data_IF_035215404611
#
_entry.id   IF_035215404611
#
_cell.length_a   1.000
_cell.length_b   1.000
_cell.length_c   1.000
_cell.angle_alpha   90.00
_cell.angle_beta   90.00
_cell.angle_gamma   90.00
#
_symmetry.space_group_name_H-M   'P 1'
#
loop_
_entity.id
_entity.type
_entity.pdbx_description
1 polymer ?
#
# COMPACT_ATOMS: atom_id res chain seq x y z
N UNK A 1 25.70 -3.48 -7.25
CA UNK A 1 25.95 -2.86 -6.13
C UNK A 1 24.42 -1.79 -6.60
N UNK A 2 23.79 -1.01 -7.49
CA UNK A 2 22.36 -0.82 -7.97
C UNK A 2 21.81 -2.20 -7.82
N UNK A 3 22.06 -2.62 -9.20
CA UNK A 3 21.15 -4.26 -8.92
C UNK A 3 20.70 -4.85 -7.15
N UNK A 4 21.45 -4.19 -5.91
CA UNK A 4 21.40 -4.53 -5.06
C UNK A 4 19.79 -3.25 -4.41
N UNK A 5 19.97 -2.22 -4.64
CA UNK A 5 18.73 -1.53 -4.82
C UNK A 5 17.51 -1.86 -5.46
N UNK A 6 17.78 -1.96 -6.79
CA UNK A 6 17.02 -2.58 -7.89
C UNK A 6 16.03 -4.19 -7.69
N UNK A 7 16.61 -5.07 -7.22
CA UNK A 7 15.82 -6.08 -7.22
C UNK A 7 15.23 -6.25 -5.11
N UNK A 8 15.27 -4.98 -4.28
CA UNK A 8 14.33 -5.13 -3.13
C UNK A 8 14.01 -4.13 -3.44
N UNK A 9 13.64 -2.98 -4.15
CA UNK A 9 12.82 -2.63 -4.97
C UNK A 9 11.47 -3.08 -5.73
N UNK A 10 12.04 -4.18 -6.88
CA UNK A 10 11.19 -5.16 -7.28
C UNK A 10 10.66 -6.11 -6.55
N UNK A 11 11.54 -6.54 -5.04
CA UNK A 11 10.31 -7.81 -4.18
C UNK A 11 9.73 -6.97 -3.48
N UNK A 12 9.96 -5.47 -3.05
CA UNK A 12 9.37 -4.84 -2.36
C UNK A 12 7.60 -4.42 -3.12
N UNK A 13 7.80 -4.41 -4.38
CA UNK A 13 6.93 -3.51 -4.99
C UNK A 13 6.25 -5.16 -5.82
N UNK A 14 6.54 -6.09 -5.79
CA UNK A 14 6.15 -7.17 -6.06
C UNK A 14 5.20 -7.72 -4.45
N UNK A 15 5.70 -7.54 -3.45
CA UNK A 15 5.21 -7.92 -2.45
C UNK A 15 3.75 -7.03 -2.20
N UNK A 16 4.10 -5.71 -2.46
CA UNK A 16 3.19 -4.40 -2.58
C UNK A 16 2.06 -4.99 -3.53
N UNK A 17 2.10 -5.72 -4.70
CA UNK A 17 1.36 -5.50 -5.50
C UNK A 17 0.47 -6.71 -6.15
N UNK A 18 1.52 -8.07 -4.76
CA UNK A 18 0.36 -9.06 -4.43
C UNK A 18 -1.06 -8.38 -3.78
N UNK A 19 -1.80 -7.82 -4.11
CA UNK A 19 -2.93 -7.50 -3.26
C UNK A 19 -3.69 -8.12 -3.27
N UNK A 20 -4.52 -8.43 -1.75
CA UNK A 20 -5.87 -8.90 -1.87
C UNK A 20 -7.20 -8.36 -2.64
N UNK A 21 -7.76 -9.23 -3.22
CA UNK A 21 -9.40 -9.26 -3.69
C UNK A 21 -10.19 -8.31 -3.44
N UNK A 22 -10.12 -8.43 -2.43
CA UNK A 22 -11.13 -7.50 -0.31
C UNK A 22 -10.81 -6.41 -0.96
N UNK A 23 -9.46 -5.49 -0.80
CA UNK A 23 -9.28 -4.39 -0.34
C UNK A 23 -9.17 -3.58 -2.05
N UNK A 24 -9.02 -3.83 -2.89
CA UNK A 24 -9.40 -3.83 -4.02
C UNK A 24 -11.00 -3.84 -5.10
N UNK A 25 -11.44 -4.83 -4.50
CA UNK A 25 -12.77 -4.64 -4.07
C UNK A 25 -13.75 -3.73 -3.34
N UNK A 26 -13.01 -3.25 -2.05
CA UNK A 26 -13.15 -2.07 -1.44
C UNK A 26 -13.14 -0.50 -1.97
N UNK A 27 -11.73 -0.51 -2.63
CA UNK A 27 -11.46 0.69 -3.55
C UNK A 27 -12.47 1.12 -4.70
N UNK A 28 -12.61 -0.42 -4.73
CA UNK A 28 -13.83 -0.28 -6.81
C UNK A 28 -14.96 0.33 -5.88
N UNK A 29 -15.94 -0.26 -4.92
CA UNK A 29 -16.70 -0.08 -3.98
C UNK A 29 -16.93 1.96 -3.64
N UNK A 30 -16.10 2.61 -2.78
CA UNK A 30 -15.96 3.52 -2.80
C UNK A 30 -15.97 4.35 -4.24
N UNK A 31 -14.91 3.92 -5.35
CA UNK A 31 -15.22 4.79 -6.28
C UNK A 31 -16.79 4.46 -7.30
N UNK A 32 -17.07 3.19 -7.31
CA UNK A 32 -18.92 3.31 -7.90
C UNK A 32 -19.54 4.01 -6.80
N UNK A 33 -19.36 4.51 -5.19
CA UNK A 33 -20.55 5.05 -4.49
C UNK A 33 -20.05 6.47 -4.96
N UNK A 34 -19.27 6.80 -5.35
CA UNK A 34 -18.44 8.25 -5.90
C UNK A 34 -19.20 8.47 -7.33
N UNK A 35 -19.52 7.76 -8.10
CA UNK A 35 -19.18 7.43 -9.58
C UNK A 35 -21.27 7.52 -9.47
N UNK A 36 -21.79 6.83 -8.35
CA UNK A 36 -22.96 7.13 -8.41
C UNK A 36 -23.64 8.28 -8.30
N UNK A 37 -23.08 8.84 -7.23
CA UNK A 37 -23.28 10.16 -6.54
C UNK A 37 -23.41 10.82 -7.79
N UNK A 38 -22.38 11.42 -7.83
CA UNK A 38 -21.97 12.90 -8.81
C UNK A 38 -22.65 12.37 -10.18
N UNK A 39 -23.39 11.36 -10.59
CA UNK A 39 -23.97 11.17 -11.67
C UNK A 39 -25.61 11.81 -11.29
N UNK A 40 -25.77 12.50 -10.73
CA UNK A 40 -27.06 12.74 -10.00
C UNK A 40 -26.98 14.47 -10.98
N UNK A 41 -27.81 15.07 -11.22
CA UNK A 41 -27.83 16.13 -12.09
C UNK A 41 -27.94 17.59 -11.30
N UNK A 42 -28.01 17.94 -10.05
CA UNK A 42 -27.93 18.63 -9.02
C UNK A 42 -26.00 18.88 -8.37
N UNK A 43 -25.76 20.06 -8.32
CA UNK A 43 -24.35 20.28 -8.13
C UNK A 43 -24.04 19.47 -6.64
N UNK A 44 -23.61 18.09 -6.69
CA UNK A 44 -23.40 17.41 -5.97
C UNK A 44 -22.55 16.97 -4.91
N UNK A 45 -22.41 17.85 -3.74
CA UNK A 45 -21.15 17.28 -2.40
C UNK A 45 -21.58 16.00 -2.40
N UNK A 46 -20.51 14.76 -2.34
CA UNK A 46 -20.20 13.65 -1.60
C UNK A 46 -20.37 13.46 -0.14
N UNK A 47 -19.97 14.81 0.31
CA UNK A 47 -20.18 14.50 2.36
C UNK A 47 -21.77 14.85 2.52
N UNK A 48 -22.65 15.86 2.13
CA UNK A 48 -23.75 16.14 2.14
C UNK A 48 -24.37 14.84 1.87
N UNK A 49 -24.29 14.24 0.58
CA UNK A 49 -24.97 12.84 0.04
C UNK A 49 -24.82 11.92 0.67
N UNK A 50 -23.61 11.53 1.23
CA UNK A 50 -23.08 10.71 2.28
C UNK A 50 -23.99 10.61 3.33
N UNK A 51 -24.40 11.52 3.96
CA UNK A 51 -24.97 11.63 5.12
C UNK A 51 -26.21 11.53 5.11
N UNK A 52 -27.02 11.44 3.55
CA UNK A 52 -28.65 11.00 3.70
C UNK A 52 -28.61 9.58 3.15
N UNK A 53 -27.54 9.08 2.53
CA UNK A 53 -27.50 7.75 2.33
C UNK A 53 -27.61 6.47 3.60
N UNK A 54 -28.68 5.74 3.76
CA UNK A 54 -28.89 4.78 4.39
C UNK A 54 -27.98 3.49 4.33
N UNK A 55 -27.18 3.37 5.27
CA UNK A 55 -26.17 1.99 5.18
C UNK A 55 -27.18 0.85 4.73
N UNK A 56 -28.40 0.65 4.94
CA UNK A 56 -29.08 -0.41 4.38
C UNK A 56 -28.84 -0.72 2.70
N UNK A 57 -29.13 0.88 2.60
CA UNK A 57 -29.34 0.97 0.70
C UNK A 57 -28.01 0.26 0.53
N UNK A 58 -26.88 0.75 0.79
CA UNK A 58 -25.66 0.63 -0.05
C UNK A 58 -25.21 -0.70 0.26
N UNK A 59 -26.32 -1.74 1.07
CA UNK A 59 -25.81 -3.31 1.33
C UNK A 59 -26.93 -3.98 0.55
N UNK A 60 -27.75 -3.14 0.49
CA UNK A 60 -29.44 -3.86 -0.19
C UNK A 60 -28.72 -4.06 -1.81
N UNK A 61 -28.69 -5.73 -2.02
CA UNK A 61 -28.40 -6.63 -3.49
C UNK A 61 -29.59 -6.33 -4.40
N UNK A 62 -30.74 -6.20 -3.88
CA UNK A 62 -31.77 -6.25 -4.63
C UNK A 62 -32.28 -4.97 -5.24
N UNK A 63 -32.76 -3.87 -3.99
CA UNK A 63 -33.06 -2.77 -4.75
C UNK A 63 -31.99 -1.70 -3.92
N UNK A 64 -31.05 -1.87 -3.73
CA UNK A 64 -30.11 -0.94 -3.30
C UNK A 64 -29.18 -0.67 -4.49
N UNK A 65 -27.53 0.16 -4.11
CA UNK A 65 -26.66 0.56 -4.73
C UNK A 65 -26.39 -0.23 -5.65
N UNK A 66 -26.22 -1.41 -6.19
CA UNK A 66 -25.09 -2.37 -7.00
C UNK A 66 -26.97 -2.31 -7.79
N UNK A 67 -27.76 -2.31 -7.56
CA UNK A 67 -29.06 -2.30 -8.72
C UNK A 67 -29.69 -1.47 -8.98
N UNK A 68 -29.30 0.01 -8.58
CA UNK A 68 -28.94 1.65 -8.84
C UNK A 68 -28.07 1.66 -10.20
N UNK A 69 -26.90 0.97 -9.92
CA UNK A 69 -26.08 1.76 -10.81
C UNK A 69 -26.07 1.06 -12.35
N UNK A 70 -25.53 2.30 -13.21
CA UNK A 70 -25.34 1.68 -14.48
C UNK A 70 -24.47 0.74 -15.11
N UNK A 71 -24.72 0.06 -15.87
CA UNK A 71 -23.22 -0.74 -16.59
C UNK A 71 -21.79 0.39 -16.62
N UNK A 72 -21.99 1.43 -16.84
CA UNK A 72 -21.38 2.51 -17.61
C UNK A 72 -20.37 3.25 -16.08
N UNK A 73 -21.07 3.05 -14.99
CA UNK A 73 -20.93 3.76 -13.98
C UNK A 73 -19.35 2.10 -13.33
N UNK A 74 -20.26 1.22 -13.55
CA UNK A 74 -19.28 -0.26 -13.13
C UNK A 74 -18.04 0.11 -13.66
N UNK A 75 -17.60 -0.15 -14.97
CA UNK A 75 -16.92 0.06 -16.09
C UNK A 75 -15.77 1.34 -15.47
N UNK A 76 -16.44 2.50 -15.71
CA UNK A 76 -15.46 3.54 -15.20
C UNK A 76 -14.91 3.30 -13.94
N UNK A 77 -16.20 2.39 -12.83
CA UNK A 77 -15.18 2.38 -11.25
C UNK A 77 -14.01 1.28 -11.54
N UNK A 78 -14.44 0.33 -12.66
CA UNK A 78 -12.84 -0.48 -13.04
C UNK A 78 -11.61 0.13 -13.46
N UNK A 79 -12.02 1.29 -14.53
CA UNK A 79 -10.88 1.71 -15.16
C UNK A 79 -10.16 2.48 -13.99
N UNK A 80 -11.10 3.11 -13.17
CA UNK A 80 -10.60 4.45 -12.31
C UNK A 80 -9.46 3.29 -11.39
N UNK A 81 -10.20 2.21 -10.73
CA UNK A 81 -9.22 1.66 -9.78
C UNK A 81 -8.26 1.21 -10.06
N UNK A 82 -8.21 0.77 -11.40
CA UNK A 82 -7.35 0.20 -12.05
C UNK A 82 -5.88 1.38 -11.99
N UNK A 83 -6.58 2.78 -12.61
CA UNK A 83 -5.25 3.63 -12.98
C UNK A 83 -4.92 3.92 -11.31
N UNK A 84 -5.77 4.40 -10.39
CA UNK A 84 -5.40 4.31 -9.08
C UNK A 84 -4.57 3.63 -8.62
N UNK A 85 -4.51 2.35 -9.00
CA UNK A 85 -3.64 1.00 -8.33
C UNK A 85 -2.28 1.76 -9.02
N UNK A 86 -1.66 2.08 -10.24
CA UNK A 86 -0.62 2.52 -10.91
C UNK A 86 -0.29 3.71 -10.31
N UNK A 87 -1.39 4.34 -10.55
CA UNK A 87 -0.27 5.92 -9.70
C UNK A 87 0.09 6.00 -8.13
N UNK A 88 -0.73 4.79 -7.17
CA UNK A 88 -0.48 5.05 -6.10
C UNK A 88 0.54 3.91 -6.01
N UNK A 89 1.31 2.88 -6.99
CA UNK A 89 2.38 2.18 -6.72
C UNK A 89 3.71 2.97 -7.30
N UNK A 90 2.99 3.77 -8.43
CA UNK A 90 4.31 4.88 -8.83
C UNK A 90 4.95 5.60 -7.95
N UNK A 91 3.76 6.37 -7.40
CA UNK A 91 3.78 7.21 -6.16
C UNK A 91 4.63 6.67 -4.77
N UNK A 92 4.16 5.49 -4.47
CA UNK A 92 4.72 5.07 -3.50
C UNK A 92 6.11 4.35 -3.20
N UNK A 93 6.52 3.98 -5.10
CA UNK A 93 8.54 3.71 -4.80
C UNK A 93 8.54 4.87 -5.41
N UNK A 94 8.62 5.77 -5.81
CA UNK A 94 9.03 7.55 -5.86
C UNK A 94 9.49 8.08 -4.37
N UNK A 95 8.22 7.65 -3.50
CA UNK A 95 8.57 8.29 -2.39
C UNK A 95 9.26 7.13 -1.62
N UNK A 96 9.48 5.90 -1.68
CA UNK A 96 10.94 5.04 -1.21
C UNK A 96 12.24 5.49 -1.46
N UNK A 97 12.11 5.92 -2.86
CA UNK A 97 13.47 5.74 -3.58
C UNK A 97 14.31 7.51 -2.75
N UNK A 98 13.44 8.54 -2.80
CA UNK A 98 13.88 9.40 -1.89
C UNK A 98 14.34 9.60 -0.83
N UNK A 99 13.19 8.93 -0.09
CA UNK A 99 13.67 8.76 1.32
C UNK A 99 15.14 7.64 1.48
N UNK A 100 14.93 6.83 0.46
CA UNK A 100 16.78 5.91 0.68
C UNK A 100 17.76 6.72 0.02
N UNK A 101 17.73 7.82 -0.48
CA UNK A 101 18.67 8.19 -0.89
C UNK A 101 18.92 9.21 0.32
N UNK A 102 18.18 9.36 1.38
CA UNK A 102 18.64 10.33 2.26
C UNK A 102 19.50 9.68 3.29
N UNK A 103 19.26 8.42 3.46
CA UNK A 103 19.94 7.99 4.82
C UNK A 103 20.96 7.02 4.36
N UNK A 104 21.65 6.42 4.83
CA UNK A 104 23.04 5.66 4.54
C UNK A 104 23.17 3.93 4.64
N UNK A 105 22.05 3.74 4.11
CA UNK A 105 21.29 1.88 4.31
C UNK A 105 22.29 1.53 4.20
N UNK A 106 23.83 1.80 3.12
CA UNK A 106 24.89 0.47 3.10
C UNK A 106 25.82 0.23 4.18
N UNK A 107 25.76 1.14 5.45
CA UNK A 107 26.72 1.25 6.27
C UNK A 107 25.96 0.00 7.54
N UNK A 108 24.62 0.96 7.32
CA UNK A 108 23.45 0.06 7.98
C UNK A 108 23.63 -1.52 7.99
N UNK A 109 23.48 -1.85 6.34
CA UNK A 109 23.32 -3.33 6.40
C UNK A 109 23.94 -4.05 5.80
N UNK A 110 25.85 -3.52 6.22
CA UNK A 110 27.05 -4.38 6.29
C UNK A 110 27.21 -4.25 8.21
N UNK A 111 26.34 -3.57 8.92
CA UNK A 111 26.63 -3.83 10.10
C UNK A 111 25.61 -5.10 10.89
N UNK A 112 24.42 -4.78 10.39
CA UNK A 112 23.53 -6.04 10.50
C UNK A 112 24.54 -7.66 9.78
N UNK A 113 24.71 -7.38 8.89
CA UNK A 113 25.79 -8.15 8.28
C UNK A 113 26.46 -9.16 9.19
N UNK A 114 27.71 -8.45 9.60
CA UNK A 114 28.44 -8.63 10.14
C UNK A 114 28.06 -9.14 11.37
N UNK A 115 27.19 -8.62 12.45
CA UNK A 115 26.37 -9.25 13.84
C UNK A 115 25.50 -10.76 13.36
N UNK A 116 25.14 -10.73 12.29
CA UNK A 116 24.44 -12.17 11.88
C UNK A 116 25.77 -13.19 11.38
N UNK A 117 26.62 -12.86 10.52
CA UNK A 117 27.79 -13.66 10.41
C UNK A 117 28.49 -13.85 11.37
N UNK A 118 29.12 -13.35 12.53
CA UNK A 118 29.27 -13.51 13.96
C UNK A 118 28.53 -14.56 14.66
N UNK A 119 27.21 -14.64 14.46
CA UNK A 119 26.48 -15.26 15.66
C UNK A 119 25.78 -16.39 14.62
N UNK A 120 26.58 -16.58 13.56
CA UNK A 120 26.21 -18.00 12.85
C UNK A 120 26.67 -18.75 13.09
N UNK A 121 25.85 -20.52 13.49
CA UNK A 121 26.70 -21.56 13.92
C UNK A 121 27.29 -22.00 12.91
N UNK A 122 27.99 -23.00 13.32
CA UNK A 122 28.77 -24.24 11.90
C UNK A 122 28.03 -25.06 11.40
N UNK A 123 26.66 -25.24 12.14
CA UNK A 123 25.06 -26.44 11.74
C UNK A 123 24.39 -25.93 10.55
N UNK A 124 24.57 -26.35 9.40
CA UNK A 124 23.85 -25.94 8.46
C UNK A 124 22.17 -26.19 8.79
N UNK A 125 21.82 -27.45 9.34
CA UNK A 125 20.58 -28.03 9.92
C UNK A 125 19.72 -26.78 10.29
N UNK A 126 21.05 -25.95 11.80
CA UNK A 126 20.32 -25.40 13.10
C UNK A 126 19.75 -23.81 12.15
N UNK A 127 20.88 -23.51 11.32
CA UNK A 127 20.59 -22.12 10.53
C UNK A 127 19.36 -22.03 9.51
N UNK A 128 18.87 -23.24 8.86
CA UNK A 128 18.06 -24.15 8.11
C UNK A 128 16.57 -23.42 9.07
N UNK A 129 16.54 -24.33 10.50
CA UNK A 129 15.63 -23.96 11.27
C UNK A 129 15.18 -22.64 11.79
N UNK A 130 16.91 -21.95 12.32
CA UNK A 130 16.22 -20.55 12.65
C UNK A 130 16.04 -19.41 10.98
N UNK A 131 16.06 -20.12 10.09
CA UNK A 131 15.92 -19.15 8.88
C UNK A 131 14.46 -19.32 8.48
N UNK A 132 14.05 -20.65 9.18
CA UNK A 132 12.46 -20.88 8.91
C UNK A 132 11.92 -19.78 9.94
N UNK A 133 12.30 -20.02 11.04
CA UNK A 133 11.19 -19.31 12.15
C UNK A 133 11.52 -17.97 12.07
N UNK A 134 12.51 -17.25 11.56
CA UNK A 134 12.43 -16.28 11.17
C UNK A 134 11.54 -15.50 9.86
N UNK A 135 11.61 -16.68 9.08
CA UNK A 135 10.37 -16.28 7.76
C UNK A 135 9.15 -16.34 8.08
N UNK A 136 8.79 -16.84 8.86
CA UNK A 136 7.70 -16.73 9.57
C UNK A 136 7.37 -15.14 10.43
N UNK A 137 8.44 -15.02 11.44
CA UNK A 137 7.87 -13.37 11.54
C UNK A 137 8.31 -12.00 10.50
N UNK A 138 8.81 -12.72 9.54
CA UNK A 138 8.89 -11.65 8.40
C UNK A 138 7.79 -11.58 7.92
N UNK A 139 7.03 -12.90 7.25
CA UNK A 139 5.67 -13.08 7.18
C UNK A 139 4.72 -11.82 8.01
N UNK A 140 4.93 -12.03 8.78
CA UNK A 140 3.79 -11.25 9.63
C UNK A 140 4.10 -9.63 9.73
N UNK A 141 5.52 -8.99 9.82
CA UNK A 141 5.71 -8.11 9.18
C UNK A 141 5.64 -7.26 7.71
N UNK A 142 5.42 -8.75 6.87
CA UNK A 142 5.13 -8.21 5.53
C UNK A 142 4.31 -7.71 5.31
N UNK A 143 2.55 -8.27 6.18
CA UNK A 143 1.79 -8.01 6.27
C UNK A 143 0.82 -6.87 7.03
N UNK A 144 2.12 -6.37 7.80
CA UNK A 144 1.65 -5.07 8.92
C UNK A 144 2.15 -3.83 7.49
N UNK A 145 3.18 -4.36 6.82
CA UNK A 145 3.85 -3.32 6.22
C UNK A 145 2.47 -3.16 4.88
N UNK A 146 2.49 -4.11 4.34
CA UNK A 146 1.04 -4.12 3.77
C UNK A 146 -0.26 -3.13 3.97
N UNK A 147 -0.72 -3.56 5.44
CA UNK A 147 -1.62 -2.87 6.22
C UNK A 147 -1.48 -1.63 5.96
N UNK A 148 0.03 -0.79 6.32
CA UNK A 148 0.19 0.77 5.70
C UNK A 148 -0.02 0.84 4.41
N UNK A 149 0.58 0.51 3.39
CA UNK A 149 -0.02 0.64 2.10
C UNK A 149 -1.32 0.63 1.51
N UNK A 150 -2.19 -0.33 2.01
CA UNK A 150 -3.94 -0.42 1.63
C UNK A 150 -4.23 0.77 2.60
N UNK A 151 -3.95 1.12 3.58
CA UNK A 151 -4.54 2.08 4.68
C UNK A 151 -4.08 4.17 3.74
N UNK A 152 -2.83 4.18 3.00
CA UNK A 152 -2.22 4.98 2.19
C UNK A 152 -3.34 4.61 1.07
N UNK A 153 -3.32 3.73 0.30
CA UNK A 153 -4.23 3.50 -0.82
C UNK A 153 -5.41 4.13 -0.85
N UNK A 154 -6.59 3.99 0.15
CA UNK A 154 -7.53 4.40 0.70
C UNK A 154 -7.70 5.96 1.27
N UNK A 155 -6.73 6.26 1.56
CA UNK A 155 -6.79 7.98 1.68
C UNK A 155 -6.49 8.49 0.73
N UNK A 156 -5.76 7.97 -0.22
CA UNK A 156 -5.64 8.60 -2.24
C UNK A 156 -7.05 8.36 -2.27
N UNK A 157 -7.47 6.77 -2.37
CA UNK A 157 -8.69 6.91 -2.91
C UNK A 157 -10.49 8.00 -2.54
N UNK A 158 -10.06 7.85 -1.15
CA UNK A 158 -11.07 9.20 -0.70
C UNK A 158 -11.30 10.15 -1.50
N UNK A 159 -9.32 10.94 -1.13
CA UNK A 159 -9.28 12.08 -1.36
C UNK A 159 -9.51 12.62 -2.89
N UNK A 160 -9.26 11.45 -3.76
CA UNK A 160 -9.51 11.63 -5.47
C UNK A 160 -11.17 11.45 -5.64
N UNK A 161 -11.73 10.86 -4.46
CA UNK A 161 -13.49 10.99 -4.94
C UNK A 161 -14.08 12.07 -3.98
N UNK A 162 -13.78 13.21 -3.30
CA UNK A 162 -13.97 14.44 -2.81
C UNK A 162 -13.40 14.99 -4.19
N UNK A 163 -12.27 15.06 -4.01
CA UNK A 163 -11.67 15.94 -5.19
C UNK A 163 -12.61 15.87 -6.65
N UNK A 164 -13.19 14.53 -6.77
CA UNK A 164 -14.11 15.14 -8.43
C UNK A 164 -15.07 15.63 -8.72
N UNK A 165 -15.41 16.05 -7.14
CA UNK A 165 -16.13 16.94 -7.53
C UNK A 165 -16.32 18.48 -7.87
N UNK A 166 -14.60 18.59 -8.11
CA UNK A 166 -13.98 19.89 -8.56
C UNK A 166 -15.30 21.41 -7.87
N UNK A 167 -15.88 22.01 -8.67
CA UNK A 167 -15.95 22.98 -8.40
C UNK A 167 -17.55 22.87 -7.79
N UNK A 168 -18.31 21.51 -7.21
CA UNK A 168 -19.45 22.02 -6.26
C UNK A 168 -18.58 21.70 -4.96
N UNK A 169 -17.70 21.11 -4.39
CA UNK A 169 -17.12 21.23 -3.39
C UNK A 169 -16.48 22.04 -2.26
N UNK A 170 -17.00 22.52 -1.03
CA UNK A 170 -17.01 23.59 -0.12
C UNK A 170 -15.60 23.74 0.15
N UNK A 171 -14.85 25.18 0.66
CA UNK A 171 -13.96 25.02 1.52
C UNK A 171 -13.68 23.89 2.49
N UNK A 172 -14.32 23.52 2.84
CA UNK A 172 -14.02 22.29 3.90
C UNK A 172 -13.92 20.73 3.30
N UNK A 173 -14.57 20.75 2.18
CA UNK A 173 -14.23 19.54 1.29
C UNK A 173 -12.76 19.77 0.69
N UNK A 174 -12.19 20.59 0.60
CA UNK A 174 -10.80 20.69 0.07
C UNK A 174 -9.67 20.92 1.05
N UNK A 175 -10.38 21.21 2.67
CA UNK A 175 -9.27 21.04 3.55
C UNK A 175 -9.29 19.75 4.25
N UNK A 176 -10.33 18.24 3.82
CA UNK A 176 -10.63 17.12 4.13
C UNK A 176 -9.47 16.33 3.10
N UNK A 177 -9.69 17.01 1.83
CA UNK A 177 -8.61 16.29 0.92
C UNK A 177 -7.22 16.86 0.95
N UNK A 178 -6.44 18.00 1.33
CA UNK A 178 -5.27 17.68 1.87
C UNK A 178 -5.13 16.92 3.60
N UNK A 179 -6.08 17.09 4.44
CA UNK A 179 -5.91 16.39 5.63
C UNK A 179 -5.49 14.82 5.06
N UNK A 180 -6.06 14.36 4.11
CA UNK A 180 -6.18 12.66 3.62
C UNK A 180 -4.42 12.73 3.06
N UNK A 181 -4.04 13.87 2.47
CA UNK A 181 -2.94 13.62 1.39
C UNK A 181 -1.58 14.08 2.88
N UNK A 182 -1.95 15.04 3.70
CA UNK A 182 -0.99 14.72 4.42
C UNK A 182 -0.61 13.43 5.39
N UNK A 183 -1.99 12.96 5.46
CA UNK A 183 -2.23 11.58 6.31
C UNK A 183 -1.73 10.29 5.42
N UNK A 184 -1.39 10.15 4.31
CA UNK A 184 -0.59 9.74 3.37
C UNK A 184 0.58 9.66 3.43
N UNK A 185 1.09 10.93 3.41
CA UNK A 185 2.38 11.46 3.59
C UNK A 185 3.45 10.60 5.15
N UNK A 186 2.24 10.90 5.89
CA UNK A 186 2.85 10.13 7.13
C UNK A 186 3.06 8.86 7.30
N UNK A 187 1.89 8.17 6.84
CA UNK A 187 1.93 6.42 6.58
C UNK A 187 3.10 6.51 5.51
N UNK A 188 3.17 6.74 4.58
CA UNK A 188 4.89 6.64 4.13
C UNK A 188 5.83 6.75 4.96
N UNK A 189 5.80 7.60 5.75
CA UNK A 189 6.97 7.77 6.87
C UNK A 189 6.81 6.54 7.35
N UNK A 190 5.91 6.06 8.14
CA UNK A 190 5.47 5.35 9.01
C UNK A 190 6.13 3.75 8.09
N UNK A 191 6.03 3.44 7.19
CA UNK A 191 6.23 2.09 6.40
C UNK A 191 7.53 2.06 6.23
N UNK A 192 8.03 3.73 5.72
CA UNK A 192 9.77 3.35 5.36
C UNK A 192 10.19 3.33 6.88
N UNK A 193 9.95 3.79 7.83
CA UNK A 193 10.27 3.84 9.30
C UNK A 193 10.74 2.09 9.76
N UNK A 194 9.45 1.72 9.42
CA UNK A 194 9.14 0.13 9.73
C UNK A 194 9.56 -0.86 8.58
N UNK A 195 9.68 -0.40 7.61
CA UNK A 195 10.89 -1.34 6.54
C UNK A 195 12.04 -1.30 7.13
N UNK A 196 12.77 -0.22 7.52
CA UNK A 196 14.21 -0.31 7.78
C UNK A 196 14.65 -0.97 9.32
N UNK A 197 13.35 -0.06 10.16
CA UNK A 197 13.67 -1.03 11.47
C UNK A 197 13.86 -1.92 12.03
N UNK A 198 12.19 -2.97 11.62
CA UNK A 198 12.13 -4.08 11.81
C UNK A 198 12.11 -5.10 10.60
N UNK A 199 11.54 -4.51 9.42
CA UNK A 199 11.72 -5.76 8.26
C UNK A 199 13.43 -5.95 7.75
N UNK A 200 14.01 -5.24 7.22
CA UNK A 200 14.87 -4.56 6.79
C UNK A 200 16.29 -5.96 7.68
N UNK A 201 16.45 -6.00 9.14
CA UNK A 201 17.23 -6.59 9.63
C UNK A 201 16.66 -8.13 9.88
N UNK A 202 15.62 -8.44 9.61
CA UNK A 202 14.93 -10.18 9.59
C UNK A 202 15.41 -10.66 8.34
N UNK A 203 14.98 -9.95 6.78
CA UNK A 203 15.15 -9.74 5.56
C UNK A 203 16.43 -10.63 5.64
N UNK A 204 17.95 -9.53 6.18
CA UNK A 204 19.25 -9.61 5.95
C UNK A 204 19.65 -11.16 6.90
N UNK A 205 18.72 -11.31 7.90
CA UNK A 205 19.31 -12.41 9.03
C UNK A 205 18.81 -13.66 8.38
N UNK A 206 17.36 -13.91 7.24
CA UNK A 206 17.03 -14.81 6.89
C UNK A 206 17.78 -15.81 5.42
N UNK A 207 18.50 -14.60 4.92
CA UNK A 207 19.40 -14.60 3.86
C UNK A 207 20.08 -14.94 4.70
N UNK A 208 21.45 -14.09 5.13
CA UNK A 208 22.74 -15.08 5.67
C UNK A 208 22.27 -16.46 6.10
N UNK A 209 21.26 -16.54 7.23
CA UNK A 209 21.42 -18.16 7.77
C UNK A 209 21.31 -18.85 6.67
N UNK A 210 20.55 -18.66 5.59
CA UNK A 210 19.81 -19.83 4.29
C UNK A 210 21.35 -20.05 3.93
N UNK A 211 22.29 -19.04 3.90
CA UNK A 211 23.92 -19.65 2.98
C UNK A 211 23.79 -18.79 1.83
N UNK A 212 22.87 -18.54 1.38
CA UNK A 212 22.91 -17.58 -0.18
C UNK A 212 24.01 -16.55 0.39
N UNK A 213 24.76 -16.74 -0.58
CA UNK A 213 25.76 -15.13 -0.93
C UNK A 213 24.41 -14.54 -1.16
N UNK A 214 24.34 -12.83 -0.59
CA UNK A 214 23.23 -12.71 -0.87
C UNK A 214 24.10 -11.62 -2.44
N UNK A 215 23.76 -11.95 -3.57
CA UNK A 215 23.78 -11.81 -4.27
C UNK A 215 22.75 -11.53 -4.89
N UNK A 216 21.74 -9.85 -5.25
CA UNK A 216 21.16 -9.54 -5.66
C UNK A 216 20.68 -10.08 -7.16
N UNK A 217 19.68 -10.80 -7.34
CA UNK A 217 19.12 -11.12 -8.67
C UNK A 217 19.37 -12.22 -9.36
N UNK A 218 19.22 -13.77 -8.58
CA UNK A 218 18.47 -14.83 -9.36
C UNK A 218 17.48 -14.98 -9.52
N UNK A 219 17.80 -15.02 -11.11
CA UNK A 219 16.60 -15.14 -12.18
C UNK A 219 15.09 -15.30 -12.20
#
# INVERSE_FOLDING_TARGET
>A
MEELAKAVQKKYVEDITKKYPIHRFFVMFIVLISSYMYAKPDDVRILSELKKIKVNFILDFKSGLLASVNFEQLVVSILVTGAIGYFYSWISSRSFNILSKASSFNCYISEIKEKVDARKSEQELLNYFLAKDVSKELEGLRVKLKSFHTSSEVFVVISLCIGWGGRANSFLDWIIVVAFIFLVGLNFWKAFKFYISDFLPYYITEQTLLGSTVEFGDK
#
